data_IF_069275271329
#
_entry.id   IF_069275271329
#
_cell.length_a   1.000
_cell.length_b   1.000
_cell.length_c   1.000
_cell.angle_alpha   90.00
_cell.angle_beta   90.00
_cell.angle_gamma   90.00
#
_symmetry.space_group_name_H-M   'P 1'
#
loop_
_entity.id
_entity.type
_entity.pdbx_description
1 polymer ?
#
# COMPACT_ATOMS: atom_id res chain seq x y z
N UNK A 1 9.17 27.58 32.68
CA UNK A 1 9.78 26.42 32.42
C UNK A 1 8.92 26.15 30.97
N UNK A 2 10.30 25.68 29.99
CA UNK A 2 9.88 25.43 28.59
C UNK A 2 10.03 24.04 28.33
N UNK A 3 9.16 23.08 28.02
CA UNK A 3 9.52 22.03 28.04
C UNK A 3 9.39 21.92 26.08
N UNK A 4 10.69 21.40 25.79
CA UNK A 4 11.29 21.04 24.19
C UNK A 4 9.76 20.67 22.98
N UNK A 5 9.22 20.70 22.58
CA UNK A 5 8.92 20.21 21.22
C UNK A 5 9.52 18.98 20.93
N UNK A 6 9.67 17.68 20.95
CA UNK A 6 10.17 16.84 20.53
C UNK A 6 9.55 17.06 19.11
N UNK A 7 10.26 17.45 18.28
CA UNK A 7 9.79 17.01 16.94
C UNK A 7 9.95 15.45 16.61
N UNK A 8 8.99 15.17 16.74
CA UNK A 8 9.11 13.43 15.92
C UNK A 8 8.72 13.47 14.77
N UNK A 9 10.32 12.76 13.90
CA UNK A 9 10.96 12.95 12.80
C UNK A 9 10.45 11.75 11.77
N UNK A 10 10.41 12.61 11.09
CA UNK A 10 8.80 11.99 9.92
C UNK A 10 9.32 10.65 9.09
N UNK A 11 9.30 10.14 9.79
CA UNK A 11 9.80 8.65 8.66
C UNK A 11 8.50 8.22 8.10
N UNK A 12 7.28 8.93 8.24
CA UNK A 12 5.57 8.13 7.69
C UNK A 12 5.46 9.10 6.88
N UNK A 13 6.08 10.15 6.25
CA UNK A 13 6.04 11.58 5.42
C UNK A 13 4.97 10.47 3.83
N UNK A 14 5.23 9.47 3.59
CA UNK A 14 4.83 9.03 2.37
C UNK A 14 3.52 7.98 2.76
N UNK A 15 2.79 8.31 3.80
CA UNK A 15 1.84 7.69 4.68
C UNK A 15 0.58 7.97 3.68
N UNK A 16 0.03 7.37 3.25
CA UNK A 16 -1.49 7.83 2.49
C UNK A 16 -2.61 7.50 3.49
N UNK A 17 -2.44 6.54 4.47
CA UNK A 17 -3.19 6.40 5.73
C UNK A 17 -2.69 6.24 6.27
N UNK A 18 -3.74 7.51 7.63
CA UNK A 18 -3.56 7.48 9.08
C UNK A 18 -3.76 6.54 9.73
N UNK A 19 -3.44 6.31 11.52
CA UNK A 19 -3.33 5.66 12.28
C UNK A 19 -5.15 5.24 12.49
N UNK A 20 -6.20 6.21 12.27
CA UNK A 20 -7.25 6.42 12.98
C UNK A 20 -8.11 5.90 11.25
N UNK A 21 -7.62 6.10 10.31
CA UNK A 21 -8.06 5.50 9.03
C UNK A 21 -8.19 4.14 9.80
N UNK A 22 -6.55 3.43 10.08
CA UNK A 22 -6.42 2.40 10.19
C UNK A 22 -7.42 1.56 11.15
N UNK A 23 -7.56 2.26 12.23
CA UNK A 23 -8.82 1.73 13.74
C UNK A 23 -9.61 1.34 12.56
N UNK A 24 -10.14 2.53 11.91
CA UNK A 24 -11.75 1.93 11.55
C UNK A 24 -12.22 0.95 10.64
N UNK A 25 -10.62 0.66 9.60
CA UNK A 25 -11.06 -0.16 8.83
C UNK A 25 -10.76 -1.55 9.17
N UNK A 26 -10.08 -1.67 10.53
CA UNK A 26 -9.66 -2.82 11.40
C UNK A 26 -10.98 -2.94 12.02
N UNK A 27 -11.59 -2.48 12.58
CA UNK A 27 -12.95 -2.57 13.50
C UNK A 27 -14.03 -3.07 12.58
N UNK A 28 -14.32 -2.44 10.92
CA UNK A 28 -14.72 -2.60 10.20
C UNK A 28 -15.58 -4.26 10.10
N UNK A 29 -13.94 -5.09 9.79
CA UNK A 29 -13.55 -6.30 9.59
C UNK A 29 -13.47 -7.14 10.82
N UNK A 30 -14.16 -6.40 11.95
CA UNK A 30 -14.43 -7.51 13.10
C UNK A 30 -12.93 -7.38 13.74
N UNK A 31 -11.71 -6.54 13.54
CA UNK A 31 -10.72 -6.29 14.48
C UNK A 31 -10.75 -5.21 15.75
N UNK A 32 -10.91 -5.37 16.77
CA UNK A 32 -10.67 -4.68 17.72
C UNK A 32 -9.18 -4.57 18.37
N UNK A 33 -9.11 -2.68 17.88
CA UNK A 33 -7.50 -2.67 17.68
C UNK A 33 -7.78 -1.26 18.26
N UNK A 34 -6.67 -1.17 19.46
CA UNK A 34 -6.36 0.64 20.02
C UNK A 34 -5.50 1.05 19.05
N UNK A 35 -5.05 1.97 18.96
CA UNK A 35 -4.11 3.07 18.58
C UNK A 35 -2.47 2.35 18.09
N UNK A 36 -2.02 2.04 19.66
CA UNK A 36 -0.61 1.33 19.27
C UNK A 36 -0.37 0.09 18.43
N UNK A 37 -1.67 -0.84 18.56
CA UNK A 37 -1.85 -2.06 17.76
C UNK A 37 -2.02 -1.77 16.23
N UNK A 38 -2.92 -0.61 16.21
CA UNK A 38 -3.28 -0.35 14.73
C UNK A 38 -1.86 0.28 14.23
N UNK A 39 -1.11 1.01 14.93
CA UNK A 39 0.03 1.36 14.38
C UNK A 39 1.09 0.04 13.89
N UNK A 40 1.42 -0.25 14.80
CA UNK A 40 2.14 -1.94 14.43
C UNK A 40 1.75 -2.22 13.32
N UNK A 41 0.14 -2.83 12.97
CA UNK A 41 -0.02 -3.22 11.78
C UNK A 41 0.05 -2.55 10.77
N UNK A 42 -0.31 -1.31 10.70
CA UNK A 42 0.08 -0.14 9.86
C UNK A 42 1.68 -0.42 9.41
N UNK A 43 2.48 -0.55 10.35
CA UNK A 43 3.86 0.11 10.58
C UNK A 43 4.31 -1.60 9.40
N UNK A 44 3.46 -2.68 9.90
CA UNK A 44 4.30 -3.93 9.31
C UNK A 44 3.15 -4.12 7.68
N UNK A 45 2.41 -3.32 7.37
CA UNK A 45 1.57 -3.51 5.97
C UNK A 45 2.45 -2.45 4.97
N UNK A 46 2.90 -1.65 5.45
CA UNK A 46 3.60 -0.57 4.45
C UNK A 46 5.08 -1.56 4.23
N UNK A 47 5.59 -1.85 5.88
CA UNK A 47 6.97 -2.67 5.17
C UNK A 47 6.92 -3.99 4.26
N UNK A 48 6.00 -4.36 4.60
CA UNK A 48 5.32 -5.48 3.22
C UNK A 48 5.54 -4.89 1.31
N UNK A 49 4.58 -4.00 1.99
CA UNK A 49 4.21 -3.06 0.23
C UNK A 49 5.89 -2.68 -0.28
N UNK A 50 6.43 -2.10 0.64
CA UNK A 50 7.76 -1.58 0.32
C UNK A 50 8.73 -2.95 0.03
N UNK A 51 9.08 -3.92 0.26
CA UNK A 51 9.23 -5.13 0.35
C UNK A 51 9.09 -5.71 -1.17
N UNK A 52 7.53 -5.70 -1.80
CA UNK A 52 7.15 -6.17 -2.95
C UNK A 52 7.61 -5.16 -4.20
N UNK A 53 7.24 -3.95 -3.79
CA UNK A 53 8.11 -2.97 -4.56
C UNK A 53 9.01 -2.97 -5.14
N UNK A 54 10.36 -3.50 -4.22
CA UNK A 54 11.41 -3.61 -4.69
C UNK A 54 11.46 -4.87 -5.51
N UNK A 55 10.43 -5.43 -5.77
CA UNK A 55 11.18 -6.85 -6.48
C UNK A 55 10.09 -6.63 -7.73
N UNK A 56 9.55 -6.04 -8.23
CA UNK A 56 8.88 -5.59 -9.19
C UNK A 56 9.68 -5.06 -10.28
N UNK A 57 10.67 -4.56 -9.94
CA UNK A 57 11.90 -3.44 -10.43
C UNK A 57 12.42 -4.68 -11.61
N UNK A 58 12.88 -5.68 -11.24
CA UNK A 58 13.67 -6.69 -11.87
C UNK A 58 12.83 -7.66 -13.23
N UNK A 59 11.47 -7.75 -12.91
CA UNK A 59 11.21 -8.05 -14.30
C UNK A 59 11.06 -6.95 -15.89
N UNK A 60 11.90 -7.90 -16.54
CA UNK A 60 12.06 -6.99 -17.51
C UNK A 60 10.95 -6.73 -18.62
N UNK A 61 10.57 -5.30 -18.55
CA UNK A 61 8.87 -5.08 -19.28
C UNK A 61 9.45 -5.13 -20.75
N UNK A 62 9.28 -5.96 -21.28
CA UNK A 62 9.42 -6.63 -22.93
C UNK A 62 7.67 -6.69 -23.07
N UNK A 63 6.92 -5.08 -23.43
CA UNK A 63 5.62 -4.90 -24.07
C UNK A 63 5.05 -5.71 -25.37
N UNK A 64 4.73 -6.46 -25.59
CA UNK A 64 4.46 -7.65 -26.64
C UNK A 64 2.95 -7.57 -26.17
N UNK A 65 2.12 -6.53 -26.43
CA UNK A 65 0.45 -7.10 -26.56
C UNK A 65 0.02 -7.26 -27.79
N UNK A 66 -1.05 -8.43 -28.18
CA UNK A 66 -1.43 -8.45 -29.19
C UNK A 66 -2.91 -7.53 -29.02
N UNK A 67 -2.86 -6.46 -29.55
CA UNK A 67 -4.24 -5.65 -29.72
C UNK A 67 -4.60 -5.62 -31.34
N UNK A 68 -5.40 -6.27 -31.41
CA UNK A 68 -6.26 -6.45 -32.51
C UNK A 68 -6.16 -6.83 -33.75
N UNK A 69 -6.70 -8.03 -34.47
CA UNK A 69 -7.44 -8.06 -35.58
C UNK A 69 -8.60 -9.49 -35.67
N UNK A 70 -9.71 -8.71 -35.13
CA UNK A 70 -10.84 -9.49 -35.33
C UNK A 70 -11.47 -9.28 -36.93
N UNK A 71 -11.33 -10.02 -37.86
CA UNK A 71 -11.67 -9.99 -39.19
C UNK A 71 -12.38 -11.10 -39.15
N UNK A 72 -13.58 -11.04 -39.27
CA UNK A 72 -14.91 -12.64 -39.81
C UNK A 72 -13.97 -12.16 -41.17
N UNK A 73 -13.96 -14.07 -41.51
CA UNK A 73 -14.29 -14.06 -42.79
C UNK A 73 -14.75 -15.79 -42.73
N UNK A 74 -15.88 -16.07 -42.95
CA UNK A 74 -17.21 -16.71 -43.24
C UNK A 74 -16.58 -17.29 -44.40
N UNK A 75 -16.23 -18.24 -45.18
CA UNK A 75 -16.38 -18.58 -46.30
C UNK A 75 -16.55 -20.47 -46.90
N UNK A 76 -17.63 -20.50 -46.66
CA UNK A 76 -18.49 -21.22 -46.95
C UNK A 76 -17.70 -23.05 -47.57
#
# INVERSE_FOLDING_TARGET
>A
MQQASHKKTGIFSDRKVSTDQAIKVLRKNGIDANEKQAKVILDFLYFLAKMYRGQASSAPSDSSIPEKEIEHKIII
#
